data_IF_627101888234
#
_entry.id   IF_627101888234
#
_cell.length_a   1.000
_cell.length_b   1.000
_cell.length_c   1.000
_cell.angle_alpha   90.00
_cell.angle_beta   90.00
_cell.angle_gamma   90.00
#
_symmetry.space_group_name_H-M   'P 1'
#
loop_
_entity.id
_entity.type
_entity.pdbx_description
1 polymer ?
#
# COMPACT_ATOMS: atom_id res chain seq x y z
N UNK A 1 19.17 10.48 -8.77
CA UNK A 1 18.50 11.30 -9.29
C UNK A 1 17.23 10.58 -8.80
N UNK A 2 16.32 11.12 -8.21
CA UNK A 2 15.00 10.85 -7.30
C UNK A 2 13.84 10.74 -8.59
N UNK A 3 13.21 9.65 -9.08
CA UNK A 3 12.35 9.94 -9.97
C UNK A 3 10.92 10.01 -9.21
N UNK A 4 10.58 11.29 -8.71
CA UNK A 4 9.25 11.57 -7.83
C UNK A 4 8.29 11.56 -8.99
N UNK A 5 7.00 11.11 -9.35
CA UNK A 5 6.40 11.57 -10.42
C UNK A 5 5.07 12.24 -9.29
N UNK A 6 4.70 13.42 -9.98
CA UNK A 6 4.13 14.57 -9.66
C UNK A 6 2.27 14.17 -9.81
N UNK A 7 1.79 14.18 -8.87
CA UNK A 7 0.22 14.10 -8.69
C UNK A 7 -0.67 15.42 -8.75
N UNK A 8 -1.96 15.37 -9.16
CA UNK A 8 -2.38 16.39 -8.70
C UNK A 8 -4.04 16.05 -8.27
N UNK A 9 -4.40 16.57 -7.27
CA UNK A 9 -6.25 16.53 -6.08
C UNK A 9 -6.84 17.51 -6.34
N UNK A 10 -7.81 17.80 -6.71
CA UNK A 10 -9.03 18.69 -6.60
C UNK A 10 -9.08 19.38 -5.15
N UNK A 11 -8.64 17.82 -4.08
CA UNK A 11 -9.29 18.52 -2.64
C UNK A 11 -7.34 18.33 -1.82
N UNK A 12 -6.64 17.77 -2.63
CA UNK A 12 -5.05 17.54 -2.04
C UNK A 12 -4.39 18.84 -1.93
N UNK A 13 -3.92 19.42 -3.64
CA UNK A 13 -3.53 20.27 -4.26
C UNK A 13 -2.68 19.39 -4.77
N UNK A 14 -1.09 19.58 -5.22
CA UNK A 14 0.41 18.58 -5.71
C UNK A 14 0.37 17.78 -4.43
N UNK A 15 0.46 16.36 -4.62
CA UNK A 15 1.59 15.13 -4.35
C UNK A 15 2.57 14.89 -5.46
N UNK A 16 3.60 14.63 -4.32
CA UNK A 16 4.82 13.66 -4.37
C UNK A 16 5.07 12.43 -4.62
N UNK A 17 4.82 11.43 -5.24
CA UNK A 17 4.50 10.05 -5.46
C UNK A 17 6.15 9.77 -5.02
N UNK A 18 6.26 8.61 -4.32
CA UNK A 18 7.21 7.50 -4.28
C UNK A 18 7.29 6.22 -3.97
N UNK A 19 8.09 5.82 -4.19
CA UNK A 19 7.80 3.93 -3.22
C UNK A 19 9.13 3.66 -2.77
N UNK A 20 8.45 3.21 -1.55
CA UNK A 20 9.38 2.12 -0.50
C UNK A 20 8.79 1.18 -0.02
N UNK A 21 9.97 0.28 0.59
CA UNK A 21 9.84 -1.43 0.25
C UNK A 21 8.74 -1.19 1.63
N UNK A 22 7.95 -1.85 1.37
CA UNK A 22 7.19 -2.49 2.81
C UNK A 22 8.09 -3.01 3.78
N UNK A 23 7.32 -2.65 5.21
CA UNK A 23 8.35 -2.76 6.21
C UNK A 23 8.69 -4.12 6.54
N UNK A 24 6.82 -4.57 6.36
CA UNK A 24 6.55 -5.90 6.90
C UNK A 24 7.35 -6.89 5.85
N UNK A 25 7.15 -6.82 5.08
CA UNK A 25 7.60 -8.47 3.99
C UNK A 25 8.54 -8.27 3.84
N UNK A 26 9.41 -6.86 3.27
CA UNK A 26 10.93 -6.47 2.60
C UNK A 26 10.77 -6.52 0.92
N UNK A 27 9.29 -7.36 0.24
CA UNK A 27 9.81 -8.04 -0.87
C UNK A 27 8.64 -7.42 -2.01
N UNK A 28 7.93 -6.48 -1.68
CA UNK A 28 7.08 -5.50 -2.33
C UNK A 28 7.71 -4.27 -1.88
N UNK A 29 7.75 -3.34 -3.11
CA UNK A 29 7.09 -1.80 -2.70
C UNK A 29 5.92 -1.04 -2.26
N UNK A 30 5.52 -0.25 -1.24
CA UNK A 30 4.16 0.67 -1.41
C UNK A 30 4.23 2.20 -1.89
N UNK A 31 3.06 1.96 -2.54
CA UNK A 31 3.36 3.75 -2.36
C UNK A 31 3.00 4.65 -1.58
N UNK A 32 3.48 5.75 -1.82
CA UNK A 32 3.33 6.59 -0.78
C UNK A 32 3.25 8.26 -1.39
N UNK A 33 2.39 8.94 -1.09
CA UNK A 33 2.12 10.46 -2.04
C UNK A 33 2.20 11.14 -0.38
N UNK A 34 3.30 11.92 -0.59
CA UNK A 34 3.25 13.46 -0.17
C UNK A 34 2.77 14.21 -0.20
N UNK A 35 1.42 14.95 0.35
CA UNK A 35 0.53 16.16 -0.48
C UNK A 35 1.03 17.44 -0.10
N UNK A 36 0.55 18.11 -0.49
CA UNK A 36 0.87 19.96 -0.27
C UNK A 36 0.20 20.41 1.38
N UNK A 37 1.12 20.95 2.21
CA UNK A 37 0.99 21.02 3.70
C UNK A 37 1.53 19.70 4.56
N UNK A 38 1.76 18.89 3.88
CA UNK A 38 2.56 17.81 4.57
C UNK A 38 1.54 16.77 5.20
N UNK A 39 0.72 16.32 4.19
CA UNK A 39 -0.16 15.19 4.71
C UNK A 39 0.30 14.11 3.55
N UNK A 40 0.69 12.88 4.20
CA UNK A 40 1.34 11.48 4.13
C UNK A 40 -0.04 10.47 4.12
N UNK A 41 -0.15 10.09 2.75
CA UNK A 41 -0.89 8.50 2.15
C UNK A 41 -0.02 7.82 1.93
N UNK A 42 -0.67 6.27 2.36
CA UNK A 42 0.39 5.19 2.16
C UNK A 42 -0.70 4.35 1.62
N UNK A 43 -0.59 4.02 0.52
CA UNK A 43 -0.63 2.47 -0.20
C UNK A 43 -0.70 1.20 0.67
N UNK A 44 -1.30 0.24 0.21
CA UNK A 44 -1.20 -1.14 0.87
C UNK A 44 -0.36 -1.84 0.12
N UNK A 45 0.44 -2.66 0.94
CA UNK A 45 1.20 -3.87 0.35
C UNK A 45 0.65 -4.58 -0.35
N UNK A 46 0.45 -4.95 -1.81
CA UNK A 46 -0.11 -5.97 -2.31
C UNK A 46 0.12 -7.13 -1.95
N UNK A 47 1.62 -7.28 -1.66
CA UNK A 47 1.81 -8.47 -1.10
C UNK A 47 0.79 -9.11 -0.01
N UNK A 48 1.16 -8.18 1.40
CA UNK A 48 1.03 -8.48 2.19
C UNK A 48 -0.50 -8.69 2.35
N UNK A 49 -1.35 -7.82 1.42
CA UNK A 49 -3.13 -8.43 1.58
C UNK A 49 -3.13 -9.45 1.12
N UNK A 50 -2.76 -10.04 -0.13
CA UNK A 50 -2.96 -11.11 -0.92
C UNK A 50 -2.51 -12.57 0.40
N UNK A 51 -1.74 -12.01 1.39
CA UNK A 51 -1.28 -13.30 2.05
C UNK A 51 -2.02 -13.44 3.44
N UNK A 52 -2.83 -12.26 3.66
CA UNK A 52 -3.92 -11.97 4.27
C UNK A 52 -5.48 -12.90 3.93
N UNK A 53 -5.70 -12.53 2.78
CA UNK A 53 -6.58 -13.27 1.86
C UNK A 53 -6.57 -14.57 1.65
N UNK A 54 -5.33 -14.89 1.83
CA UNK A 54 -5.22 -16.37 1.85
C UNK A 54 -5.33 -17.09 3.29
N UNK A 55 -4.70 -16.36 4.23
CA UNK A 55 -4.97 -16.94 5.31
C UNK A 55 -6.51 -17.15 6.14
N UNK A 56 -7.33 -15.85 5.78
CA UNK A 56 -8.43 -15.79 5.50
C UNK A 56 -9.34 -16.85 5.00
N UNK A 57 -8.97 -17.43 4.08
CA UNK A 57 -9.66 -18.61 3.21
C UNK A 57 -8.98 -19.50 3.59
N UNK A 58 -8.24 -19.89 4.29
CA UNK A 58 -7.97 -21.11 4.93
C UNK A 58 -8.50 -21.39 6.00
N UNK A 59 -8.58 -20.57 6.99
CA UNK A 59 -9.81 -20.61 8.15
C UNK A 59 -11.42 -20.54 7.61
N UNK A 60 -11.84 -20.17 6.55
CA UNK A 60 -12.84 -20.40 6.02
C UNK A 60 -13.28 -22.00 5.68
N UNK A 61 -12.13 -22.60 5.56
CA UNK A 61 -11.87 -24.29 4.65
C UNK A 61 -12.22 -25.12 5.89
N UNK A 62 -10.87 -24.78 6.39
CA UNK A 62 -11.35 -25.51 8.08
C UNK A 62 -12.55 -25.25 8.69
N UNK A 63 -13.73 -24.66 8.66
CA UNK A 63 -14.54 -24.52 9.42
C UNK A 63 -15.81 -25.17 8.74
N UNK A 64 -15.50 -25.31 7.23
CA UNK A 64 -16.55 -26.01 6.63
C UNK A 64 -16.56 -27.77 6.36
N UNK A 65 -14.84 -27.79 7.04
CA UNK A 65 -14.73 -29.66 7.19
C UNK A 65 -15.20 -29.88 8.34
N UNK A 66 -15.76 -29.15 9.65
CA UNK A 66 -16.39 -30.01 10.39
C UNK A 66 -17.69 -30.13 10.26
#
# INVERSE_FOLDING_TARGET
>A
MKDSVYIYSRTRGLGELFWNLCPVCGCASIRTTLWEGGYVEHGECMTCNRMRELMELEELFAKTER
#
